data_IF_602869063365
#
_entry.id   IF_602869063365
#
_cell.length_a   1.000
_cell.length_b   1.000
_cell.length_c   1.000
_cell.angle_alpha   90.00
_cell.angle_beta   90.00
_cell.angle_gamma   90.00
#
_symmetry.space_group_name_H-M   'P 1'
#
loop_
_entity.id
_entity.type
_entity.pdbx_description
1 polymer ?
#
# COMPACT_ATOMS: atom_id res chain seq x y z
N UNK A 1 7.59 -21.32 12.31
CA UNK A 1 6.33 -20.38 12.91
C UNK A 1 5.27 -20.37 12.54
N UNK A 2 3.89 -21.01 12.69
CA UNK A 2 2.65 -21.24 12.43
C UNK A 2 2.24 -19.72 11.69
N UNK A 3 1.34 -19.69 11.11
CA UNK A 3 0.36 -18.37 10.47
C UNK A 3 0.11 -17.62 11.62
N UNK A 4 -0.60 -18.63 12.31
CA UNK A 4 -1.09 -17.45 13.67
C UNK A 4 -0.83 -17.07 14.45
N UNK A 5 0.95 -17.28 15.09
CA UNK A 5 2.00 -16.53 15.84
C UNK A 5 2.40 -15.58 15.01
N UNK A 6 2.17 -15.28 13.58
CA UNK A 6 2.93 -14.58 12.62
C UNK A 6 1.88 -13.03 12.70
N UNK A 7 0.63 -13.69 12.55
CA UNK A 7 -0.32 -12.59 13.08
C UNK A 7 -0.14 -11.81 14.29
N UNK A 8 -0.22 -12.39 15.33
CA UNK A 8 -0.12 -11.76 16.72
C UNK A 8 0.92 -10.99 16.45
N UNK A 9 2.07 -11.18 15.82
CA UNK A 9 3.38 -10.03 15.88
C UNK A 9 2.77 -8.81 14.41
N UNK A 10 1.95 -8.71 13.97
CA UNK A 10 0.95 -7.78 13.18
C UNK A 10 0.57 -6.19 13.86
N UNK A 11 1.07 -5.42 13.60
CA UNK A 11 0.28 -3.97 14.25
C UNK A 11 -0.48 -3.27 13.00
N UNK A 12 -1.54 -2.46 13.35
CA UNK A 12 -1.69 -1.48 12.63
C UNK A 12 -1.66 -0.05 12.93
N UNK A 13 -0.77 0.72 12.40
CA UNK A 13 -0.95 2.18 13.07
C UNK A 13 -0.48 3.22 11.89
N UNK A 14 -0.98 4.34 12.03
CA UNK A 14 -0.47 5.75 10.97
C UNK A 14 0.31 5.61 10.43
N UNK A 15 -0.41 5.86 9.14
CA UNK A 15 1.36 6.31 8.10
C UNK A 15 1.91 7.19 8.53
N UNK A 16 3.33 6.99 8.43
CA UNK A 16 4.63 8.43 8.78
C UNK A 16 4.93 8.18 6.94
N UNK A 17 5.70 9.64 6.95
CA UNK A 17 6.45 9.91 5.36
C UNK A 17 7.33 9.24 4.89
N UNK A 18 8.22 7.91 6.22
CA UNK A 18 9.08 7.30 6.06
C UNK A 18 8.79 6.05 5.59
N UNK A 19 7.35 5.63 5.65
CA UNK A 19 7.14 4.21 5.53
C UNK A 19 6.51 4.14 3.97
N UNK A 20 6.48 5.63 3.45
CA UNK A 20 6.16 5.73 1.83
C UNK A 20 7.04 5.07 0.66
N UNK A 21 7.87 4.31 0.89
CA UNK A 21 8.66 3.84 0.34
C UNK A 21 8.68 2.41 0.00
N UNK A 22 7.92 1.95 1.52
CA UNK A 22 7.97 0.65 1.68
C UNK A 22 6.69 0.37 1.09
N UNK A 23 5.76 1.23 1.62
CA UNK A 23 4.55 0.97 1.47
C UNK A 23 4.51 1.08 -0.45
N UNK A 24 4.68 1.89 -1.33
CA UNK A 24 5.14 1.50 -2.63
C UNK A 24 5.72 0.51 -3.10
N UNK A 25 6.89 -0.30 -2.43
CA UNK A 25 7.23 -1.71 -2.88
C UNK A 25 6.07 -2.57 -2.62
N UNK A 26 5.25 -2.68 -1.25
CA UNK A 26 4.60 -3.70 -1.24
C UNK A 26 2.94 -3.44 -2.06
N UNK A 27 2.67 -2.38 -2.06
CA UNK A 27 1.83 -2.06 -3.45
C UNK A 27 2.11 -2.42 -4.81
N UNK A 28 3.10 -2.20 -5.22
CA UNK A 28 3.74 -2.72 -6.61
C UNK A 28 3.63 -4.46 -6.78
N UNK A 29 3.88 -4.93 -5.22
CA UNK A 29 4.18 -6.47 -5.43
C UNK A 29 2.72 -6.94 -5.65
N UNK A 30 2.28 -6.00 -4.67
CA UNK A 30 0.63 -7.26 -4.08
C UNK A 30 -0.07 -6.76 -5.64
N UNK A 31 -0.03 -5.22 -6.12
CA UNK A 31 -1.09 -5.31 -7.29
C UNK A 31 -0.51 -6.22 -8.49
N UNK A 32 0.90 -6.34 -8.83
CA UNK A 32 1.26 -7.34 -10.09
C UNK A 32 1.00 -8.41 -9.51
N UNK A 33 1.01 -9.07 -8.29
CA UNK A 33 0.18 -10.15 -8.54
C UNK A 33 -1.11 -10.52 -8.67
N UNK A 34 -1.85 -9.68 -8.31
CA UNK A 34 -3.43 -9.78 -8.25
C UNK A 34 -3.67 -9.47 -9.39
N UNK A 35 -3.09 -8.53 -10.39
CA UNK A 35 -3.62 -8.51 -11.95
C UNK A 35 -2.77 -9.61 -12.59
N UNK A 36 -1.89 -10.53 -12.40
CA UNK A 36 -1.49 -11.86 -13.00
C UNK A 36 -2.54 -13.04 -12.82
N UNK A 37 -3.04 -12.75 -11.38
CA UNK A 37 -3.93 -13.80 -11.26
C UNK A 37 -5.71 -13.11 -11.47
N UNK A 38 -5.46 -12.05 -12.24
CA UNK A 38 -6.94 -11.94 -12.53
C UNK A 38 -7.24 -11.11 -13.89
N UNK A 39 -6.20 -10.92 -14.47
CA UNK A 39 -6.44 -10.73 -15.99
C UNK A 39 -6.91 -11.72 -16.62
N UNK A 40 -7.54 -11.03 -17.75
CA UNK A 40 -8.23 -11.54 -18.77
C UNK A 40 -7.37 -12.19 -20.04
N UNK A 41 -8.14 -13.06 -20.97
CA UNK A 41 -7.95 -13.25 -22.01
C UNK A 41 -7.47 -12.25 -23.25
N UNK A 42 -6.42 -11.91 -23.82
CA UNK A 42 -6.04 -10.48 -24.76
C UNK A 42 -5.68 -9.36 -24.03
N UNK A 43 -6.20 -9.30 -22.88
CA UNK A 43 -5.14 -8.17 -21.99
C UNK A 43 -3.64 -8.11 -22.12
N UNK A 44 -3.18 -7.35 -22.30
CA UNK A 44 -1.26 -7.12 -22.13
C UNK A 44 -0.91 -7.74 -20.85
N UNK A 45 -0.05 -8.76 -20.71
CA UNK A 45 0.66 -9.01 -19.58
C UNK A 45 1.21 -8.24 -19.06
N UNK A 46 0.63 -8.21 -17.35
CA UNK A 46 1.17 -6.67 -16.12
C UNK A 46 2.44 -6.91 -16.16
N UNK A 47 2.73 -5.93 -16.23
CA UNK A 47 4.26 -5.48 -15.81
C UNK A 47 4.89 -4.75 -14.58
N UNK A 48 5.97 -4.67 -14.16
CA UNK A 48 6.43 -4.21 -12.69
C UNK A 48 6.26 -2.50 -13.22
N UNK A 49 5.71 -1.84 -12.29
CA UNK A 49 5.53 -0.32 -11.83
C UNK A 49 6.62 0.22 -12.22
N UNK A 50 6.81 1.40 -13.33
CA UNK A 50 7.70 2.15 -13.58
C UNK A 50 8.24 2.75 -12.64
N UNK A 51 9.89 3.43 -12.63
CA UNK A 51 10.04 4.36 -11.60
C UNK A 51 9.64 5.10 -11.34
N UNK A 52 9.28 6.52 -12.12
CA UNK A 52 8.59 7.48 -12.16
C UNK A 52 6.70 7.07 -11.84
N UNK A 53 6.29 6.06 -12.27
CA UNK A 53 4.59 5.50 -11.55
C UNK A 53 4.94 5.43 -10.30
N UNK A 54 6.03 4.64 -9.56
CA UNK A 54 6.95 4.65 -8.14
C UNK A 54 6.49 5.80 -7.74
N UNK A 55 7.44 6.83 -7.97
CA UNK A 55 7.04 8.75 -7.61
C UNK A 55 6.04 9.05 -7.36
N UNK A 56 5.31 8.73 -8.31
CA UNK A 56 3.74 9.80 -8.35
C UNK A 56 3.60 8.90 -7.58
N UNK A 57 3.02 7.64 -7.52
CA UNK A 57 2.41 7.08 -6.51
C UNK A 57 3.07 7.78 -5.19
N UNK A 58 4.24 7.61 -4.75
CA UNK A 58 5.06 7.94 -3.16
C UNK A 58 4.26 9.70 -3.50
N UNK A 59 4.25 10.06 -4.32
CA UNK A 59 3.74 12.38 -4.44
C UNK A 59 2.20 11.92 -3.96
N UNK A 60 1.48 10.97 -4.09
CA UNK A 60 -0.03 10.60 -4.09
C UNK A 60 -0.36 10.57 -2.91
N UNK A 61 0.60 9.36 -2.38
CA UNK A 61 0.09 9.40 -0.92
C UNK A 61 0.56 10.16 0.51
N UNK A 62 1.66 10.44 -0.07
CA UNK A 62 1.91 12.12 0.72
C UNK A 62 1.12 12.57 0.93
N UNK A 63 0.81 13.33 -0.33
CA UNK A 63 -0.51 14.30 -0.09
C UNK A 63 -1.89 14.12 0.44
N UNK A 64 -2.30 12.41 0.03
CA UNK A 64 -3.40 12.03 0.79
C UNK A 64 -3.26 11.94 2.45
N UNK A 65 -2.14 11.58 3.14
CA UNK A 65 -1.65 11.72 4.34
C UNK A 65 -1.37 13.27 4.91
N UNK A 66 -1.03 14.08 3.88
CA UNK A 66 -1.05 15.62 4.25
C UNK A 66 -2.98 16.17 4.75
N UNK A 67 -3.15 16.10 3.90
CA UNK A 67 -4.73 15.70 3.59
C UNK A 67 -5.45 15.45 4.74
N UNK A 68 -5.45 14.40 4.89
CA UNK A 68 -6.16 13.33 5.96
C UNK A 68 -5.20 12.09 6.28
N UNK A 69 -4.50 12.81 7.71
CA UNK A 69 -3.58 11.53 8.28
C UNK A 69 -4.32 10.22 9.18
N UNK A 70 -5.49 10.58 9.27
CA UNK A 70 -6.45 9.71 9.81
C UNK A 70 -6.86 8.66 9.30
N UNK A 71 -7.25 8.63 7.77
CA UNK A 71 -7.13 8.16 6.68
C UNK A 71 -5.94 6.74 6.10
N UNK A 72 -4.71 7.43 6.88
CA UNK A 72 -3.74 6.27 5.78
C UNK A 72 -2.98 5.63 7.24
N UNK A 73 -3.02 4.58 6.83
CA UNK A 73 -2.83 3.28 7.61
C UNK A 73 -1.75 2.33 7.11
N UNK A 74 -0.97 2.07 8.08
CA UNK A 74 0.00 0.64 7.53
C UNK A 74 -0.39 -0.40 8.58
N UNK A 75 0.23 -1.49 8.26
CA UNK A 75 0.01 -3.03 9.07
C UNK A 75 1.87 -3.16 8.85
N UNK A 76 2.20 -2.96 10.25
CA UNK A 76 3.96 -4.08 10.13
C UNK A 76 3.84 -5.06 10.71
N UNK A 77 4.96 -6.14 10.44
CA UNK A 77 5.19 -7.33 11.20
C UNK A 77 6.38 -6.70 12.39
N UNK A 78 6.17 -6.48 13.44
CA UNK A 78 7.25 -6.82 14.26
C UNK A 78 8.16 -7.09 14.35
N UNK A 79 8.31 -8.16 13.86
CA UNK A 79 9.19 -9.55 13.64
C UNK A 79 10.35 -9.55 12.82
N UNK A 80 9.78 -8.29 12.11
CA UNK A 80 10.99 -8.28 10.35
C UNK A 80 11.31 -7.09 10.68
N UNK A 81 11.21 -6.10 11.67
CA UNK A 81 12.22 -4.44 11.95
C UNK A 81 11.96 -3.88 10.74
N UNK A 82 12.82 -3.14 10.61
CA UNK A 82 12.80 -1.85 9.37
C UNK A 82 12.05 -2.26 8.03
N UNK A 83 11.71 -4.21 7.64
CA UNK A 83 11.24 -3.99 6.53
C UNK A 83 10.07 -4.98 7.00
N UNK A 84 9.51 -4.71 8.13
CA UNK A 84 8.06 -5.65 8.61
C UNK A 84 6.99 -4.89 7.39
N UNK A 85 6.78 -3.67 6.64
CA UNK A 85 5.98 -3.32 6.61
C UNK A 85 4.97 -3.69 5.10
N UNK A 86 3.90 -4.64 5.87
CA UNK A 86 3.67 -5.70 4.69
C UNK A 86 2.07 -5.42 4.16
N UNK A 87 1.83 -4.28 4.51
CA UNK A 87 0.74 -3.64 3.78
C UNK A 87 0.28 -2.32 4.00
N UNK A 88 -0.97 -2.06 3.85
CA UNK A 88 -1.21 -0.34 3.80
C UNK A 88 -2.41 0.22 3.52
N UNK A 89 -3.69 0.77 4.46
CA UNK A 89 -5.18 1.48 3.31
C UNK A 89 -5.08 2.67 3.49
N UNK A 90 -5.42 3.58 2.78
CA UNK A 90 -5.53 4.43 2.44
C UNK A 90 -7.08 4.69 2.03
N UNK A 91 -7.81 5.74 3.18
CA UNK A 91 -9.22 6.21 3.09
C UNK A 91 -8.71 7.55 2.15
N UNK A 92 -9.08 7.56 1.08
CA UNK A 92 -9.86 9.05 0.41
C UNK A 92 -11.28 9.59 0.74
N UNK A 93 -11.05 10.31 1.91
CA UNK A 93 -12.02 11.23 2.72
C UNK A 93 -12.58 12.33 1.00
N UNK A 94 -13.82 11.84 0.88
CA UNK A 94 -14.61 13.23 -0.18
C UNK A 94 -15.57 14.27 0.24
N UNK A 95 -15.52 13.99 1.60
CA UNK A 95 -16.55 14.46 2.44
C UNK A 95 -17.86 14.39 1.91
N UNK A 96 -19.17 15.18 2.18
CA UNK A 96 -20.31 15.30 1.29
C UNK A 96 -20.37 15.53 -0.27
N UNK A 97 -19.37 15.46 -0.98
CA UNK A 97 -19.21 16.19 -2.14
C UNK A 97 -19.11 14.70 -2.91
N UNK A 98 -19.95 14.48 -3.56
CA UNK A 98 -20.41 13.91 -5.10
C UNK A 98 -19.80 14.79 -6.48
N UNK A 99 -18.71 14.43 -6.97
CA UNK A 99 -18.23 14.60 -8.65
C UNK A 99 -19.35 13.77 -9.15
N UNK A 100 -19.76 14.26 -10.20
CA UNK A 100 -20.81 14.11 -11.32
C UNK A 100 -19.83 13.98 -12.84
#
# INVERSE_FOLDING_TARGET
MDRIDRLDSVRARPLCADDLPAAERASATTLLEADRRSGRVGEPEPRPRPAAASRQWIDRMRHFRTEDPGGCWVAVDESEGDDGLIGFAISQNRGPSWFR
#
